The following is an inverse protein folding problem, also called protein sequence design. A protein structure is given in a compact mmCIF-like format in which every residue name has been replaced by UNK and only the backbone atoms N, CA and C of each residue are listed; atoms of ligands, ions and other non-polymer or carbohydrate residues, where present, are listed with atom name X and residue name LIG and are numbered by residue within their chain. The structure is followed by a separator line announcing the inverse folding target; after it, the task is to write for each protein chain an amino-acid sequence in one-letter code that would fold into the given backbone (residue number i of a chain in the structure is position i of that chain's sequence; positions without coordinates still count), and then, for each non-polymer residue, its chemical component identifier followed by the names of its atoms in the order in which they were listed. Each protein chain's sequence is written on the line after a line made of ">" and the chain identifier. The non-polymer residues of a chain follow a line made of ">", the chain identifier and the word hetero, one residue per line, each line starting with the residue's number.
data_IF_022895768274
#
_entry.id   IF_022895768274
#
_cell.length_a   1.000
_cell.length_b   1.000
_cell.length_c   1.000
_cell.angle_alpha   90.00
_cell.angle_beta   90.00
_cell.angle_gamma   90.00
#
_symmetry.space_group_name_H-M   'P 1'
#
loop_
_entity.id
_entity.type
_entity.pdbx_description
1 polymer ?
#
# COMPACT_ATOMS: atom_id res chain seq x y z
N UNK A 1 -13.37 -11.85 4.29
CA UNK A 1 -13.67 -12.86 3.18
C UNK A 1 -12.78 -14.51 3.48
N UNK A 2 -13.37 -15.28 3.14
CA UNK A 2 -12.81 -16.81 3.21
C UNK A 2 -12.00 -17.10 2.13
N UNK A 3 -10.92 -17.58 2.13
CA UNK A 3 -9.77 -18.40 0.83
C UNK A 3 -10.15 -19.61 0.87
N UNK A 4 -10.24 -20.42 0.00
CA UNK A 4 -9.78 -21.74 0.21
C UNK A 4 -8.31 -22.12 0.68
N UNK A 5 -7.40 -21.42 -0.55
CA UNK A 5 -6.10 -21.93 -0.39
C UNK A 5 -5.29 -20.30 -0.04
N UNK A 6 -4.27 -20.48 0.47
CA UNK A 6 -2.89 -19.34 0.28
C UNK A 6 -2.78 -18.60 -1.39
N UNK A 7 -3.31 -19.39 -2.48
CA UNK A 7 -2.87 -19.05 -3.77
C UNK A 7 -3.99 -18.47 -3.98
N UNK A 8 -5.17 -18.65 -3.70
CA UNK A 8 -6.23 -18.13 -3.96
C UNK A 8 -6.11 -16.49 -3.35
N UNK A 9 -5.74 -16.43 -2.04
CA UNK A 9 -5.58 -15.43 -1.57
C UNK A 9 -4.14 -14.55 -2.16
N UNK A 10 -3.77 -15.23 -2.63
CA UNK A 10 -2.63 -14.13 -3.42
C UNK A 10 -3.03 -13.88 -4.20
N UNK A 11 -3.69 -14.65 -5.35
CA UNK A 11 -4.74 -14.41 -6.79
C UNK A 11 -4.98 -13.42 -6.83
N UNK A 12 -6.08 -13.26 -5.47
CA UNK A 12 -7.36 -12.05 -5.08
C UNK A 12 -6.02 -10.88 -4.99
N UNK A 13 -5.37 -10.73 -5.25
CA UNK A 13 -4.64 -9.44 -4.89
C UNK A 13 -4.11 -8.76 -6.29
N UNK A 14 -4.29 -9.60 -7.17
CA UNK A 14 -4.07 -8.96 -8.86
C UNK A 14 -5.66 -8.23 -8.82
N UNK A 15 -6.75 -9.24 -8.26
CA UNK A 15 -8.34 -8.25 -8.80
C UNK A 15 -8.28 -7.52 -7.83
N UNK A 16 -8.00 -7.59 -6.24
CA UNK A 16 -8.01 -5.78 -5.98
C UNK A 16 -7.21 -4.51 -5.91
N UNK A 17 -6.30 -4.92 -6.98
CA UNK A 17 -5.03 -3.94 -7.56
C UNK A 17 -5.58 -3.55 -8.95
N UNK A 18 -6.33 -4.11 -9.59
CA UNK A 18 -6.73 -4.17 -10.68
C UNK A 18 -7.88 -2.44 -11.05
N UNK A 19 -7.19 -1.33 -11.36
CA UNK A 19 -8.10 -0.11 -11.82
C UNK A 19 -9.06 -0.65 -12.49
N UNK A 20 -10.10 0.81 -12.47
CA UNK A 20 -10.91 1.02 -13.46
C UNK A 20 -10.79 0.89 -14.81
N UNK A 21 -11.61 0.59 -15.79
CA UNK A 21 -11.03 0.97 -17.23
C UNK A 21 -11.05 2.38 -17.55
N UNK A 22 -9.65 3.03 -17.69
CA UNK A 22 -9.75 4.44 -18.15
C UNK A 22 -8.91 4.34 -19.20
N UNK A 23 -9.62 4.56 -20.47
CA UNK A 23 -8.79 4.43 -21.94
C UNK A 23 -8.11 5.97 -22.30
N UNK A 24 -6.94 5.60 -22.81
CA UNK A 24 -6.47 7.06 -23.83
C UNK A 24 -6.80 7.04 -25.03
N UNK A 25 -7.57 8.38 -25.59
CA UNK A 25 -8.24 8.88 -27.03
C UNK A 25 -6.78 8.98 -27.36
N UNK A 26 -5.84 9.54 -26.93
CA UNK A 26 -5.06 10.39 -28.14
C UNK A 26 -4.17 8.82 -28.27
N UNK A 27 -3.87 7.43 -27.91
CA UNK A 27 -3.02 6.63 -28.10
C UNK A 27 -3.53 6.29 -29.39
N UNK A 28 -2.30 5.82 -29.94
CA UNK A 28 -2.10 5.01 -31.49
C UNK A 28 -3.24 3.66 -31.83
N UNK A 29 -3.75 3.31 -30.70
CA UNK A 29 -4.14 2.05 -30.65
C UNK A 29 -5.67 2.88 -30.28
N UNK A 30 -6.71 1.47 -30.68
CA UNK A 30 -8.87 2.17 -30.76
C UNK A 30 -8.50 1.94 -29.18
N UNK A 31 -9.91 2.67 -28.91
CA UNK A 31 -10.26 2.64 -27.40
C UNK A 31 -10.58 1.20 -27.44
N UNK A 32 -11.23 0.55 -28.38
CA UNK A 32 -11.87 -1.31 -28.32
C UNK A 32 -10.97 -2.13 -28.39
N UNK A 33 -9.65 -1.73 -28.49
CA UNK A 33 -8.45 -2.59 -28.96
C UNK A 33 -7.56 -2.63 -27.06
N UNK A 34 -7.57 -1.25 -27.00
CA UNK A 34 -7.60 -1.07 -25.26
C UNK A 34 -8.26 -1.88 -24.40
N UNK A 35 -10.04 -2.10 -24.58
CA UNK A 35 -10.67 -2.87 -23.91
C UNK A 35 -10.43 -3.91 -23.72
N UNK A 36 -10.46 -4.46 -25.20
CA UNK A 36 -10.36 -6.01 -25.11
C UNK A 36 -8.87 -6.64 -24.65
N UNK A 37 -7.23 -5.86 -24.54
CA UNK A 37 -6.12 -5.77 -23.73
C UNK A 37 -6.58 -5.68 -22.14
N UNK A 38 -7.33 -4.98 -21.86
CA UNK A 38 -8.03 -4.58 -20.46
C UNK A 38 -8.55 -5.92 -19.56
N UNK A 39 -9.51 -6.50 -21.11
CA UNK A 39 -10.50 -7.51 -20.40
C UNK A 39 -9.40 -9.09 -20.24
N UNK A 40 -8.84 -9.33 -21.42
CA UNK A 40 -7.62 -10.07 -21.26
C UNK A 40 -6.70 -10.35 -20.10
N UNK A 41 -6.72 -8.90 -19.52
CA UNK A 41 -5.38 -9.17 -17.87
C UNK A 41 -6.69 -9.41 -17.20
N UNK A 42 -7.78 -8.86 -16.89
CA UNK A 42 -8.92 -9.15 -15.89
C UNK A 42 -8.97 -10.67 -15.53
N UNK A 43 -9.57 -11.52 -17.13
CA UNK A 43 -9.58 -12.74 -17.34
C UNK A 43 -8.43 -13.36 -16.96
N UNK A 44 -7.48 -13.15 -16.97
CA UNK A 44 -5.86 -13.58 -16.37
C UNK A 44 -6.03 -13.87 -14.73
N UNK A 45 -6.26 -12.78 -14.42
CA UNK A 45 -6.14 -12.28 -12.76
C UNK A 45 -7.42 -13.60 -11.92
N UNK A 46 -8.93 -13.58 -12.83
CA UNK A 46 -9.72 -14.50 -12.42
C UNK A 46 -9.28 -15.52 -12.60
N UNK A 47 -8.56 -16.40 -13.96
CA UNK A 47 -8.30 -17.76 -13.93
C UNK A 47 -7.04 -18.23 -12.88
N UNK A 48 -6.47 -17.02 -12.37
CA UNK A 48 -5.69 -17.14 -11.12
C UNK A 48 -6.19 -17.88 -9.89
N UNK A 49 -7.21 -16.74 -10.09
CA UNK A 49 -8.34 -17.02 -8.50
C UNK A 49 -9.53 -18.11 -8.50
N UNK A 50 -9.34 -18.46 -9.87
CA UNK A 50 -10.51 -19.85 -10.03
C UNK A 50 -9.64 -21.21 -10.47
N UNK A 51 -8.59 -20.73 -10.53
CA UNK A 51 -7.92 -22.27 -11.16
C UNK A 51 -6.61 -21.95 -10.71
N UNK A 52 -5.86 -22.10 -9.58
CA UNK A 52 -4.39 -21.36 -8.86
C UNK A 52 -3.68 -22.91 -9.35
N UNK A 53 -3.92 -24.05 -9.46
CA UNK A 53 -3.47 -25.29 -9.98
C UNK A 53 -2.63 -25.31 -11.11
N UNK A 54 -3.49 -24.20 -12.22
CA UNK A 54 -3.00 -24.03 -13.88
C UNK A 54 -1.46 -23.34 -13.28
N UNK A 55 -1.00 -22.16 -12.11
CA UNK A 55 -0.13 -21.69 -11.86
C UNK A 55 0.89 -22.29 -10.99
N UNK A 56 0.42 -23.24 -9.87
CA UNK A 56 1.44 -23.66 -8.86
C UNK A 56 1.16 -25.43 -9.16
N UNK A 57 2.29 -26.21 -9.16
CA UNK A 57 1.63 -27.51 -8.58
C UNK A 57 1.25 -28.61 -7.72
N UNK A 58 0.78 -27.41 -6.59
CA UNK A 58 0.36 -27.86 -5.29
C UNK A 58 -0.57 -26.62 -4.86
N UNK A 59 -1.89 -26.67 -3.69
CA UNK A 59 -2.16 -25.76 -3.09
C UNK A 59 -1.83 -26.09 -1.21
N UNK A 60 -2.16 -24.76 -1.13
CA UNK A 60 -1.59 -24.52 0.59
C UNK A 60 -3.41 -24.16 1.53
N UNK A 61 -3.05 -24.82 2.58
CA UNK A 61 -4.19 -24.28 3.01
C UNK A 61 -4.35 -22.61 3.69
N UNK A 62 -5.27 -22.20 3.54
CA UNK A 62 -5.48 -21.00 3.61
C UNK A 62 -4.57 -20.28 4.78
N UNK A 63 -4.12 -19.35 4.78
CA UNK A 63 -3.45 -18.40 5.80
C UNK A 63 -2.82 -17.07 5.67
N UNK A 64 -2.61 -16.39 6.50
CA UNK A 64 -2.42 -14.80 6.18
C UNK A 64 -1.72 -14.47 7.72
N UNK A 65 -0.21 -13.76 7.60
CA UNK A 65 0.35 -13.16 8.56
C UNK A 65 -0.83 -12.30 9.37
N UNK A 66 -0.97 -12.25 10.73
CA UNK A 66 -2.02 -11.25 11.27
C UNK A 66 -1.40 -9.75 12.05
N UNK A 67 0.15 -9.78 12.07
CA UNK A 67 0.96 -9.12 12.22
C UNK A 67 1.72 -8.56 11.14
N UNK A 68 1.23 -8.03 10.49
CA UNK A 68 2.01 -6.61 9.42
C UNK A 68 3.66 -6.38 9.89
N UNK A 69 3.99 -5.47 10.38
CA UNK A 69 5.05 -5.27 11.43
C UNK A 69 5.76 -6.07 12.16
N UNK A 70 5.70 -7.49 12.47
CA UNK A 70 6.26 -8.19 13.20
C UNK A 70 5.64 -9.87 12.64
N UNK A 71 5.75 -10.09 11.30
CA UNK A 71 5.53 -11.47 10.54
C UNK A 71 5.99 -12.26 10.94
N UNK A 72 7.80 -12.45 11.37
CA UNK A 72 8.60 -13.37 12.53
C UNK A 72 7.31 -14.07 13.58
N UNK A 73 7.06 -13.05 14.26
CA UNK A 73 5.88 -13.49 15.61
C UNK A 73 5.19 -14.71 15.47
N UNK A 74 4.68 -14.80 14.06
CA UNK A 74 3.29 -15.90 13.98
C UNK A 74 4.39 -17.17 13.67
N UNK A 75 5.53 -17.47 13.71
CA UNK A 75 5.79 -18.83 13.72
C UNK A 75 5.63 -19.70 12.94
N UNK A 76 5.17 -18.94 11.27
CA UNK A 76 5.21 -19.85 10.20
C UNK A 76 6.29 -19.54 8.95
N UNK A 77 7.44 -19.39 9.05
CA UNK A 77 8.77 -18.86 7.90
C UNK A 77 7.85 -19.52 6.15
N UNK A 78 7.28 -20.81 6.34
CA UNK A 78 7.07 -21.43 5.17
C UNK A 78 5.64 -20.63 4.50
N UNK A 79 5.40 -19.86 5.45
CA UNK A 79 3.96 -19.27 4.63
C UNK A 79 4.07 -18.06 3.35
N UNK A 80 5.34 -17.33 4.26
CA UNK A 80 5.80 -16.04 3.15
C UNK A 80 6.45 -17.17 1.63
N UNK A 81 7.05 -17.95 2.25
CA UNK A 81 7.88 -18.54 0.86
C UNK A 81 6.36 -18.97 0.16
N UNK A 82 5.34 -19.71 0.53
CA UNK A 82 4.40 -20.31 -0.16
C UNK A 82 3.84 -18.93 -0.71
N UNK A 83 3.03 -17.37 -0.21
CA UNK A 83 2.81 -17.00 -1.04
C UNK A 83 3.14 -16.18 -1.84
N UNK A 84 4.63 -15.94 -1.70
CA UNK A 84 5.40 -15.33 -2.86
C UNK A 84 6.12 -16.27 -4.11
N UNK A 85 5.65 -17.93 -3.51
CA UNK A 85 5.90 -18.91 -5.01
C UNK A 85 4.35 -18.70 -5.75
N UNK A 86 3.83 -18.46 -5.73
CA UNK A 86 2.57 -18.25 -6.02
C UNK A 86 2.28 -16.96 -7.23
N UNK A 87 2.57 -15.82 -6.24
CA UNK A 87 3.11 -14.43 -6.80
C UNK A 87 3.90 -14.06 -8.27
N UNK A 88 5.26 -14.84 -7.94
CA UNK A 88 6.29 -15.11 -8.34
C UNK A 88 5.64 -15.94 -9.86
N UNK A 89 4.81 -16.90 -9.54
CA UNK A 89 4.36 -17.70 -10.80
C UNK A 89 3.49 -16.55 -11.60
N UNK A 90 2.63 -16.13 -11.56
CA UNK A 90 1.46 -14.99 -11.84
C UNK A 90 2.76 -14.03 -12.82
N UNK A 91 3.41 -12.89 -11.66
CA UNK A 91 4.21 -12.01 -12.60
C UNK A 91 5.17 -12.81 -13.29
N UNK A 92 5.80 -14.05 -13.61
CA UNK A 92 6.55 -14.88 -14.32
C UNK A 92 5.63 -14.31 -15.92
N UNK A 93 4.41 -14.77 -15.92
CA UNK A 93 3.28 -14.94 -16.77
C UNK A 93 3.67 -13.08 -17.70
N UNK A 94 3.39 -12.33 -16.73
CA UNK A 94 2.90 -10.77 -17.04
C UNK A 94 4.30 -10.41 -17.89
N UNK A 95 5.66 -10.52 -16.90
CA UNK A 95 6.78 -10.42 -17.56
C UNK A 95 7.10 -10.85 -18.88
N UNK A 96 6.97 -12.06 -19.05
CA UNK A 96 7.03 -12.63 -20.63
C UNK A 96 6.23 -11.97 -21.24
N UNK A 97 5.13 -11.91 -20.69
CA UNK A 97 4.09 -11.44 -21.75
C UNK A 97 4.39 -9.56 -22.18
N UNK A 98 5.28 -9.26 -21.17
CA UNK A 98 5.53 -7.91 -21.16
C UNK A 98 6.88 -7.67 -22.15
N UNK A 99 7.70 -8.37 -21.93
CA UNK A 99 9.23 -8.89 -22.79
C UNK A 99 8.67 -9.15 -24.17
N UNK A 100 7.58 -10.12 -24.46
CA UNK A 100 7.20 -10.60 -26.02
C UNK A 100 6.32 -8.87 -26.53
N UNK A 101 5.69 -8.47 -25.79
CA UNK A 101 5.31 -6.97 -26.41
C UNK A 101 6.37 -5.97 -26.88
N UNK A 102 7.62 -6.39 -26.18
CA UNK A 102 8.67 -5.58 -26.96
C UNK A 102 9.39 -5.98 -27.95
N UNK A 103 9.26 -7.28 -28.76
CA UNK A 103 9.90 -8.51 -29.67
C UNK A 103 11.27 -8.86 -28.54
N UNK A 104 11.35 -9.07 -27.29
CA UNK A 104 12.22 -9.56 -26.30
C UNK A 104 11.95 -11.23 -26.99
N UNK A 105 12.97 -12.07 -27.03
CA UNK A 105 13.05 -13.52 -26.97
C UNK A 105 12.54 -13.78 -25.95
N UNK A 106 11.26 -14.37 -26.15
CA UNK A 106 10.87 -15.16 -24.89
C UNK A 106 10.27 -16.80 -25.00
N UNK A 107 10.16 -17.85 -24.43
CA UNK A 107 10.24 -19.02 -24.25
C UNK A 107 9.09 -19.84 -23.20
N UNK A 108 7.94 -19.36 -23.53
CA UNK A 108 6.72 -20.42 -22.73
C UNK A 108 7.25 -21.47 -22.23
N UNK A 109 6.67 -22.19 -21.14
CA UNK A 109 6.99 -23.17 -21.00
C UNK A 109 5.35 -23.43 -21.22
N UNK A 110 5.33 -25.07 -21.41
CA UNK A 110 3.70 -25.61 -21.48
C UNK A 110 2.46 -25.11 -21.07
N UNK A 111 2.91 -25.22 -19.39
CA UNK A 111 1.82 -24.85 -19.16
C UNK A 111 1.75 -22.74 -18.72
N UNK A 112 2.33 -22.11 -19.36
CA UNK A 112 2.01 -20.72 -19.45
C UNK A 112 1.26 -20.77 -20.77
N UNK A 113 1.84 -21.54 -21.61
CA UNK A 113 1.37 -21.88 -23.04
C UNK A 113 -0.48 -22.16 -22.98
N UNK A 114 -1.06 -23.05 -22.03
CA UNK A 114 -1.80 -23.72 -21.58
C UNK A 114 -2.73 -22.16 -20.88
N UNK A 115 -1.97 -21.32 -20.23
CA UNK A 115 -2.60 -19.96 -19.50
C UNK A 115 -3.14 -19.15 -20.11
N UNK A 116 -2.09 -18.80 -21.19
CA UNK A 116 -2.26 -17.66 -22.43
C UNK A 116 -3.73 -17.93 -23.35
N UNK A 117 -3.55 -19.55 -23.44
CA UNK A 117 -4.78 -19.72 -24.28
C UNK A 117 -5.90 -19.78 -23.86
N UNK A 118 -6.17 -20.07 -22.70
CA UNK A 118 -7.64 -19.96 -22.15
C UNK A 118 -7.52 -18.12 -21.51
N UNK A 119 -6.72 -17.57 -22.01
CA UNK A 119 -7.29 -15.75 -22.04
C UNK A 119 -7.02 -15.18 -23.42
N UNK A 120 -7.06 -16.45 -24.69
CA UNK A 120 -7.47 -16.13 -25.90
C UNK A 120 -5.78 -15.32 -26.74
N UNK A 121 -4.68 -15.56 -26.02
CA UNK A 121 -3.53 -15.47 -26.55
C UNK A 121 -2.88 -16.57 -26.70
N UNK A 122 -2.75 -16.99 -27.94
CA UNK A 122 -1.44 -17.60 -28.74
C UNK A 122 -0.29 -17.79 -28.88
N UNK A 123 0.11 -18.67 -27.95
CA UNK A 123 1.47 -18.96 -27.84
C UNK A 123 2.53 -18.67 -29.38
N UNK A 124 3.04 -17.80 -29.62
CA UNK A 124 4.00 -17.70 -30.73
C UNK A 124 3.56 -16.97 -31.51
N UNK A 125 1.87 -16.50 -31.51
CA UNK A 125 1.68 -15.03 -32.78
C UNK A 125 2.23 -13.99 -32.25
N UNK A 126 2.42 -13.28 -32.98
CA UNK A 126 2.86 -11.57 -32.72
C UNK A 126 2.36 -10.99 -31.66
N UNK A 127 2.62 -10.15 -31.23
CA UNK A 127 1.51 -9.24 -29.69
C UNK A 127 0.72 -8.33 -30.67
N UNK A 128 -0.58 -8.29 -30.44
CA UNK A 128 -1.46 -7.28 -31.18
C UNK A 128 -1.13 -5.58 -30.78
N UNK A 129 -1.36 -5.08 -31.68
CA UNK A 129 -0.68 -3.72 -31.18
C UNK A 129 -0.83 -2.77 -30.11
N UNK A 130 -1.86 -3.00 -29.26
CA UNK A 130 -2.55 -2.58 -28.57
C UNK A 130 -1.30 -2.98 -27.36
N UNK A 131 -1.09 -4.37 -27.09
CA UNK A 131 -0.43 -5.30 -26.72
C UNK A 131 1.27 -4.29 -26.68
N UNK A 132 1.83 -4.67 -27.87
CA UNK A 132 3.07 -3.90 -28.02
C UNK A 132 3.14 -2.57 -27.47
N UNK A 133 2.06 -1.37 -27.67
CA UNK A 133 2.16 -0.51 -27.54
C UNK A 133 2.05 0.00 -26.02
N UNK A 134 1.51 -0.70 -25.02
CA UNK A 134 1.80 -1.26 -23.67
C UNK A 134 2.67 -1.51 -22.92
N UNK A 135 3.44 -2.24 -23.68
CA UNK A 135 4.72 -2.38 -23.31
C UNK A 135 6.07 -1.80 -23.60
N UNK A 136 5.85 -1.01 -25.17
CA UNK A 136 6.81 -0.27 -25.43
C UNK A 136 6.79 1.08 -24.92
N UNK A 137 5.42 1.74 -24.95
CA UNK A 137 5.55 3.26 -25.25
C UNK A 137 6.05 4.10 -24.00
N UNK A 138 6.59 5.21 -23.54
CA UNK A 138 7.00 6.05 -22.92
C UNK A 138 6.74 5.68 -21.38
N UNK A 139 7.88 5.15 -20.46
CA UNK A 139 7.67 5.20 -18.91
C UNK A 139 6.71 3.91 -18.83
N UNK A 140 6.53 3.01 -19.81
CA UNK A 140 6.46 1.88 -19.04
C UNK A 140 6.90 0.87 -18.95
N UNK A 141 6.45 0.44 -17.64
CA UNK A 141 7.16 -0.94 -16.99
C UNK A 141 5.92 -2.15 -16.70
N UNK A 142 6.51 -3.25 -15.99
CA UNK A 142 5.62 -4.32 -16.04
C UNK A 142 4.27 -4.08 -15.14
N UNK A 143 4.82 -2.91 -14.08
CA UNK A 143 3.54 -2.47 -13.30
C UNK A 143 2.47 -2.04 -14.16
N UNK A 144 2.95 -1.19 -15.21
CA UNK A 144 1.91 -0.24 -15.91
C UNK A 144 1.30 -1.13 -16.76
N UNK A 145 1.66 -2.04 -17.13
CA UNK A 145 1.42 -3.04 -18.34
C UNK A 145 0.36 -3.91 -17.72
N UNK A 146 0.85 -4.33 -16.28
CA UNK A 146 -0.14 -5.58 -15.87
C UNK A 146 -1.49 -5.24 -15.25
N UNK A 147 -0.95 -3.61 -14.85
CA UNK A 147 -2.41 -3.28 -13.97
C UNK A 147 -2.94 -2.17 -15.30
N UNK A 148 -2.91 -2.66 -16.90
CA UNK A 148 -3.56 -2.18 -17.86
C UNK A 148 -3.69 -0.17 -17.66
N UNK A 149 -2.77 0.66 -17.04
CA UNK A 149 -2.68 2.33 -16.90
C UNK A 149 -2.73 2.76 -18.08
N UNK A 150 -3.52 2.41 -19.28
CA UNK A 150 -3.83 3.32 -20.63
C UNK A 150 -3.38 4.95 -20.27
N UNK A 151 -3.90 5.69 -20.02
CA UNK A 151 -3.75 7.15 -19.54
C UNK A 151 -2.41 7.59 -19.15
N UNK A 152 -1.59 7.80 -19.16
CA UNK A 152 -0.36 8.54 -18.88
C UNK A 152 -0.76 9.84 -17.42
N UNK A 153 -0.15 9.87 -17.30
CA UNK A 153 -0.87 11.07 -15.97
C UNK A 153 -1.96 10.73 -14.86
N UNK A 154 -2.82 9.52 -15.59
CA UNK A 154 -3.96 9.49 -14.31
C UNK A 154 -4.15 8.60 -13.11
N UNK A 155 -4.08 8.98 -12.20
CA UNK A 155 -3.90 9.04 -10.68
C UNK A 155 -4.68 7.16 -10.42
N UNK A 156 -4.37 6.20 -10.91
CA UNK A 156 -4.65 4.68 -10.76
C UNK A 156 -4.38 4.43 -9.24
N UNK A 157 -3.52 4.67 -8.33
CA UNK A 157 -3.65 4.46 -7.05
C UNK A 157 -4.43 5.26 -6.36
N UNK A 158 -5.00 6.15 -6.63
CA UNK A 158 -6.46 6.78 -6.18
C UNK A 158 -7.72 6.30 -6.24
N UNK A 159 -7.61 5.46 -7.11
CA UNK A 159 -9.33 4.64 -7.50
C UNK A 159 -8.72 3.47 -6.91
N UNK A 160 -7.87 2.72 -6.87
CA UNK A 160 -7.82 1.46 -5.92
C UNK A 160 -7.59 1.13 -4.80
N UNK A 161 -6.81 2.10 -4.01
CA UNK A 161 -6.19 2.06 -3.23
C UNK A 161 -7.56 2.39 -1.61
N UNK A 162 -8.04 4.08 -1.58
CA UNK A 162 -9.06 4.13 -1.13
C UNK A 162 -10.23 3.26 -0.73
N UNK A 163 -10.89 2.90 -1.90
CA UNK A 163 -11.83 1.89 -2.16
C UNK A 163 -11.38 0.26 -0.92
N UNK A 164 -10.23 0.10 -0.60
CA UNK A 164 -10.09 -1.45 0.04
C UNK A 164 -10.15 -0.74 1.41
N UNK A 165 -10.16 0.44 1.83
CA UNK A 165 -10.47 0.90 3.20
C UNK A 165 -11.85 1.62 3.92
N UNK A 166 -12.61 1.16 3.14
CA UNK A 166 -14.05 1.28 3.76
C UNK A 166 -14.65 2.13 2.53
N UNK A 167 -15.72 3.11 3.15
CA UNK A 167 -16.80 3.72 2.10
C UNK A 167 -15.83 5.29 1.46
N UNK A 168 -16.20 5.05 -0.22
CA UNK A 168 -14.87 5.55 -1.17
C UNK A 168 -15.07 7.29 -0.28
N UNK A 169 -16.38 8.18 -0.17
CA UNK A 169 -16.82 9.05 0.35
C UNK A 169 -16.27 9.77 1.24
N UNK A 170 -15.56 8.83 2.39
CA UNK A 170 -15.24 9.21 3.81
C UNK A 170 -13.81 9.61 3.47
N UNK A 171 -13.34 8.80 2.46
CA UNK A 171 -11.89 8.98 2.19
C UNK A 171 -11.78 10.52 1.22
N UNK A 172 -12.75 10.91 0.22
CA UNK A 172 -12.97 11.94 -1.02
C UNK A 172 -13.18 12.81 0.47
N UNK A 173 -13.67 12.71 1.48
CA UNK A 173 -13.76 14.14 2.61
C UNK A 173 -12.33 14.37 2.93
N UNK A 174 -11.46 13.58 3.29
CA UNK A 174 -9.98 13.50 3.83
C UNK A 174 -9.29 14.03 3.18
N UNK A 175 -9.53 13.74 1.60
CA UNK A 175 -8.61 13.80 0.57
C UNK A 175 -8.30 15.57 0.22
N UNK A 176 -10.32 15.41 -0.07
CA UNK A 176 -10.61 17.41 0.10
C UNK A 176 -10.10 18.47 1.18
N UNK A 177 -9.93 17.78 2.24
CA UNK A 177 -9.41 18.29 3.25
C UNK A 177 -7.91 19.12 2.84
N UNK A 178 -7.31 17.69 2.89
CA UNK A 178 -5.71 17.76 2.48
C UNK A 178 -5.45 18.92 1.49
N UNK A 179 -6.30 19.02 0.41
CA UNK A 179 -5.96 19.30 -1.08
C UNK A 179 -6.31 20.83 -1.35
N UNK A 180 -7.12 21.41 -0.07
CA UNK A 180 -7.65 22.30 -0.08
C UNK A 180 -6.53 23.35 0.84
N UNK A 181 -5.58 22.00 1.40
CA UNK A 181 -4.79 22.89 2.33
C UNK A 181 -3.15 22.82 1.57
N UNK A 182 -2.92 22.87 0.46
CA UNK A 182 -1.74 22.37 -0.42
C UNK A 182 -1.15 21.13 -0.23
N UNK A 183 -1.85 20.10 0.84
CA UNK A 183 -1.12 19.12 0.57
C UNK A 183 -0.98 18.59 -0.81
N UNK A 184 0.64 17.87 -1.61
CA UNK A 184 0.67 17.15 -2.48
C UNK A 184 0.48 15.80 -2.18
N UNK A 185 -0.44 15.40 -3.38
CA UNK A 185 -0.38 13.77 -4.06
C UNK A 185 0.86 13.29 -4.64
N UNK A 186 1.38 12.11 -3.51
CA UNK A 186 2.70 11.56 -4.45
C UNK A 186 1.73 10.05 -4.69
N UNK A 187 2.17 9.53 -5.91
CA UNK A 187 1.86 7.96 -6.24
C UNK A 187 3.12 7.47 -6.30
N UNK A 188 2.87 6.09 -6.13
CA UNK A 188 4.34 4.64 -6.56
C UNK A 188 3.75 3.92 -6.58
N UNK A 189 3.98 3.30 -8.17
CA UNK A 189 3.37 2.30 -9.23
C UNK A 189 4.99 1.48 -8.89
N UNK A 190 6.34 1.80 -8.88
CA UNK A 190 7.57 0.76 -8.87
C UNK A 190 7.90 -0.01 -7.57
N UNK A 191 7.27 -1.20 -7.60
CA UNK A 191 7.62 -2.41 -6.78
C UNK A 191 9.44 -2.40 -6.80
N UNK A 192 10.05 -1.39 -6.29
CA UNK A 192 11.32 -1.96 -5.15
C UNK A 192 11.28 -2.44 -3.69
N UNK A 193 11.93 -3.61 -3.23
CA UNK A 193 12.52 -3.58 -2.23
C UNK A 193 11.79 -4.05 -1.02
N UNK A 194 10.19 -3.95 -0.71
CA UNK A 194 9.43 -4.06 0.26
C UNK A 194 8.17 -4.65 0.22
N UNK A 195 8.18 -5.11 -0.66
CA UNK A 195 6.57 -6.29 -0.85
C UNK A 195 4.97 -5.47 -1.36
N UNK A 196 4.93 -3.84 -1.64
CA UNK A 196 4.04 -3.10 -1.40
C UNK A 196 4.23 -2.31 -3.35
N UNK A 197 3.48 -2.80 -4.10
CA UNK A 197 3.79 -2.54 -5.28
C UNK A 197 3.16 -1.10 -5.64
N UNK A 198 1.99 -0.64 -4.59
CA UNK A 198 1.06 0.44 -5.46
C UNK A 198 1.33 1.14 -3.47
N UNK A 199 1.53 2.40 -4.04
CA UNK A 199 1.15 3.19 -2.70
C UNK A 199 0.76 4.77 -3.25
N UNK A 200 -0.21 5.59 -2.39
CA UNK A 200 -1.23 6.81 -2.13
C UNK A 200 -0.58 7.57 -1.21
N UNK A 201 0.13 8.70 -1.10
CA UNK A 201 0.50 9.14 -0.47
C UNK A 201 0.25 10.68 -0.31
N UNK A 202 -0.52 11.55 0.37
CA UNK A 202 -0.75 12.57 0.57
C UNK A 202 0.52 13.36 1.63
N UNK A 203 1.51 14.72 1.26
CA UNK A 203 2.08 15.44 2.31
C UNK A 203 1.78 16.53 2.11
N UNK A 204 1.82 17.69 3.52
CA UNK A 204 2.11 18.58 3.68
C UNK A 204 3.99 19.46 2.66
N UNK A 205 4.07 19.70 2.01
CA UNK A 205 5.47 20.18 1.02
C UNK A 205 6.08 21.47 2.28
N UNK A 206 4.76 22.27 3.13
CA UNK A 206 5.39 23.07 4.28
C UNK A 206 6.27 22.71 5.50
N UNK A 207 6.70 21.29 5.32
CA UNK A 207 7.56 21.12 6.40
C UNK A 207 8.49 20.34 6.10
N UNK A 208 9.32 20.10 4.65
CA UNK A 208 9.98 19.88 4.27
C UNK A 208 10.21 19.71 2.68
N UNK A 209 11.09 20.58 1.96
CA UNK A 209 11.71 20.66 0.80
C UNK A 209 12.04 19.25 -0.24
N UNK A 210 12.45 18.21 0.69
CA UNK A 210 12.77 16.69 0.50
C UNK A 210 11.83 15.71 0.31
N UNK A 211 12.46 15.65 -0.70
CA UNK A 211 11.45 14.26 -1.27
C UNK A 211 10.65 13.20 -0.17
N UNK A 212 9.95 13.17 -0.16
CA UNK A 212 8.90 11.80 0.91
C UNK A 212 9.13 11.06 0.93
N UNK A 213 9.80 10.29 2.14
CA UNK A 213 10.13 8.84 2.21
C UNK A 213 8.93 7.97 1.90
N UNK A 214 9.04 6.48 1.75
CA UNK A 214 8.36 5.71 1.20
C UNK A 214 7.17 4.99 2.39
N UNK A 215 7.63 5.05 3.70
CA UNK A 215 6.54 4.73 4.72
C UNK A 215 6.00 5.96 5.74
N UNK A 216 5.69 5.45 6.15
CA UNK A 216 4.17 5.96 7.67
C UNK A 216 4.62 6.47 8.92
N UNK A 217 5.93 5.27 9.11
CA UNK A 217 6.53 5.13 10.64
C UNK A 217 7.55 5.73 10.87
N UNK A 218 9.05 5.84 10.44
CA UNK A 218 10.14 6.17 10.28
C UNK A 218 10.54 7.31 9.33
N UNK A 219 11.33 7.95 9.88
CA UNK A 219 12.05 9.42 9.40
C UNK A 219 11.11 10.15 8.41
N UNK A 220 9.69 10.03 8.59
CA UNK A 220 8.89 11.27 8.06
C UNK A 220 9.25 12.00 8.42
N UNK A 221 8.97 12.78 7.06
CA UNK A 221 9.62 14.51 7.20
C UNK A 221 8.37 15.17 6.69
N UNK A 222 7.39 14.91 6.45
CA UNK A 222 6.13 15.59 6.14
C UNK A 222 4.98 15.05 7.16
N UNK A 223 4.04 16.14 7.46
CA UNK A 223 2.84 16.04 7.53
C UNK A 223 1.97 15.04 6.59
N UNK A 224 0.52 14.08 6.72
CA UNK A 224 -0.02 13.68 5.74
C UNK A 224 -0.23 12.36 6.03
N UNK A 225 -0.67 11.19 5.14
CA UNK A 225 -1.25 9.61 4.97
C UNK A 225 -0.65 9.29 3.75
N UNK A 226 -0.40 7.97 4.13
CA UNK A 226 0.05 6.93 3.09
C UNK A 226 -0.87 5.64 3.21
N UNK A 227 -1.68 5.21 1.94
CA UNK A 227 -1.95 4.31 2.19
C UNK A 227 -1.55 3.07 1.45
N UNK A 228 -0.76 1.93 1.89
CA UNK A 228 0.01 1.02 1.15
C UNK A 228 -0.61 -0.49 1.47
N UNK A 229 -0.28 -1.74 0.39
CA UNK A 229 -1.09 -2.53 0.36
C UNK A 229 0.28 -4.17 0.61
N UNK A 230 0.08 -4.58 1.90
CA UNK A 230 0.71 -5.69 1.55
C UNK A 230 0.05 -6.82 1.53
N UNK A 231 0.05 -8.04 0.18
CA UNK A 231 -0.70 -9.08 -0.06
C UNK A 231 -0.39 -10.34 1.30
N UNK A 232 1.07 -9.85 1.99
CA UNK A 232 0.86 -11.24 3.01
C UNK A 232 0.45 -11.13 4.03
N UNK A 233 -0.46 -10.12 4.62
CA UNK A 233 -0.98 -9.85 5.84
C UNK A 233 -2.44 -10.09 5.80
N UNK A 234 -3.22 -10.43 6.58
CA UNK A 234 -4.45 -10.41 6.74
C UNK A 234 -5.67 -9.66 6.24
N UNK A 235 -4.99 -8.44 6.44
CA UNK A 235 -5.33 -7.00 5.92
C UNK A 235 -4.49 -6.16 5.06
N UNK A 236 -4.54 -6.23 3.84
CA UNK A 236 -3.57 -6.00 3.20
C UNK A 236 -3.45 -4.48 2.84
N UNK A 237 -4.29 -4.01 2.87
CA UNK A 237 -4.64 -2.53 2.70
C UNK A 237 -4.51 -1.79 4.18
N UNK A 238 -3.05 -0.62 4.06
CA UNK A 238 -3.28 0.28 5.49
C UNK A 238 -3.13 1.25 5.35
N UNK A 239 -3.50 2.71 6.06
CA UNK A 239 -3.61 4.10 6.18
C UNK A 239 -3.11 4.36 7.29
N UNK A 240 -1.95 4.86 6.99
CA UNK A 240 -1.32 5.67 8.56
C UNK A 240 -0.71 6.83 7.85
N UNK A 241 -1.08 7.41 9.48
CA UNK A 241 -0.43 8.90 9.52
C UNK A 241 0.92 9.05 9.58
N UNK A 242 1.22 9.78 9.06
CA UNK A 242 2.66 10.62 8.89
C UNK A 242 2.91 11.83 9.98
N UNK A 243 3.37 11.11 10.76
CA UNK A 243 3.79 11.95 11.82
C UNK A 243 5.77 12.18 11.98
N UNK A 244 5.80 13.67 11.48
CA UNK A 244 7.25 13.81 11.90
C UNK A 244 7.52 13.70 12.78
N UNK A 245 9.11 13.73 12.72
CA UNK A 245 9.71 13.61 14.48
C UNK A 245 9.14 12.65 15.29
N UNK A 246 8.43 11.59 14.83
CA UNK A 246 8.30 10.70 15.81
C UNK A 246 7.08 11.28 16.71
N UNK A 247 6.55 10.15 17.93
CA UNK A 247 5.45 11.30 18.52
C UNK A 247 5.48 12.02 19.80
N UNK A 248 7.11 12.07 20.05
CA UNK A 248 7.89 12.52 21.00
C UNK A 248 7.44 14.28 21.40
N UNK A 249 7.20 15.06 20.00
CA UNK A 249 7.44 16.44 20.67
C UNK A 249 5.81 16.73 20.24
N UNK A 250 5.25 15.84 19.80
CA UNK A 250 3.65 16.36 20.35
C UNK A 250 2.79 15.45 21.29
N UNK A 251 3.79 14.92 22.19
CA UNK A 251 2.88 14.40 23.32
C UNK A 251 3.74 15.48 24.24
N UNK A 252 4.82 16.21 24.16
CA UNK A 252 5.44 17.22 25.06
C UNK A 252 4.28 18.40 24.92
N UNK A 253 3.47 18.79 23.76
CA UNK A 253 2.81 19.53 23.47
C UNK A 253 1.10 19.11 23.74
N UNK A 254 1.16 17.77 24.27
CA UNK A 254 -0.66 17.48 24.51
C UNK A 254 -1.24 18.41 25.12
N UNK A 255 -1.29 18.89 25.60
CA UNK A 255 -2.07 20.06 26.26
C UNK A 255 -2.76 21.12 25.73
N UNK A 256 -1.63 21.65 24.70
CA UNK A 256 -2.46 22.38 22.97
C UNK A 256 -3.42 21.62 22.50
N UNK A 257 -4.34 19.99 22.58
CA UNK A 257 -4.77 19.60 22.03
C UNK A 257 -6.44 19.75 22.50
N UNK A 258 -7.12 19.65 21.42
CA UNK A 258 -8.00 19.77 21.98
C UNK A 258 -8.91 18.43 22.49
N UNK A 259 -10.01 18.34 23.83
CA UNK A 259 -10.42 17.19 24.18
C UNK A 259 -10.34 15.86 23.34
N UNK A 260 -10.69 16.15 22.41
CA UNK A 260 -10.97 15.04 21.37
C UNK A 260 -10.03 14.69 20.90
N UNK A 261 -9.12 15.52 20.08
CA UNK A 261 -7.67 15.05 19.76
C UNK A 261 -6.81 14.23 21.33
N UNK A 262 -6.97 15.28 22.41
CA UNK A 262 -5.93 14.34 23.52
C UNK A 262 -6.53 12.83 23.72
N UNK A 263 -7.77 12.74 23.46
CA UNK A 263 -8.49 11.61 23.45
C UNK A 263 -8.39 10.24 22.68
N UNK A 264 -8.52 10.70 21.30
CA UNK A 264 -7.87 9.97 19.70
C UNK A 264 -6.51 9.51 20.68
N UNK A 265 -5.52 10.58 20.68
CA UNK A 265 -3.96 10.45 20.86
C UNK A 265 -3.86 9.37 22.20
N UNK A 266 -4.45 9.08 22.77
CA UNK A 266 -4.32 8.08 24.49
C UNK A 266 -5.11 6.78 23.90
N UNK A 267 -6.16 6.64 22.80
CA UNK A 267 -6.54 5.53 22.33
C UNK A 267 -5.24 4.66 21.50
N UNK A 268 -4.45 5.36 20.86
CA UNK A 268 -3.97 5.08 19.76
C UNK A 268 -2.28 5.06 20.55
N UNK A 269 -2.32 5.33 21.52
CA UNK A 269 -0.57 5.27 21.96
C UNK A 269 -0.68 4.65 23.52
N UNK A 270 0.63 3.75 23.48
CA UNK A 270 0.45 2.76 24.74
C UNK A 270 0.99 3.61 25.92
N UNK A 271 0.75 3.49 26.78
CA UNK A 271 1.20 3.62 28.52
C UNK A 271 2.28 3.17 28.47
N UNK A 272 3.35 3.52 28.89
CA UNK A 272 4.85 2.67 29.38
C UNK A 272 4.10 1.63 30.35
N UNK A 273 4.67 -0.01 29.96
CA UNK A 273 4.88 -0.79 30.31
C UNK A 273 6.10 -1.40 30.78
N UNK A 274 6.95 -0.19 30.72
CA UNK A 274 8.83 -1.01 31.13
C UNK A 274 9.49 -1.96 30.08
N UNK A 275 8.68 -2.49 28.73
CA UNK A 275 8.81 -3.72 28.25
C UNK A 275 10.41 -3.61 27.47
N UNK A 276 11.14 -1.85 27.84
CA UNK A 276 12.91 -2.02 27.28
C UNK A 276 12.95 -1.73 26.19
N UNK A 277 12.09 -2.03 25.01
CA UNK A 277 12.30 -1.29 23.25
C UNK A 277 12.86 -0.47 23.25
N UNK A 278 12.99 0.78 24.43
CA UNK A 278 13.57 2.01 23.56
C UNK A 278 15.22 1.89 24.56
N UNK A 279 15.46 0.77 25.23
CA UNK A 279 16.81 0.79 25.72
C UNK A 279 17.49 -0.35 25.34
N UNK A 280 16.96 -1.38 24.58
CA UNK A 280 16.85 -2.36 23.81
C UNK A 280 19.22 -2.21 22.97
N UNK A 281 18.79 -1.36 22.76
CA UNK A 281 20.67 -1.06 21.86
C UNK A 281 21.57 -0.91 22.81
N UNK A 282 20.94 -0.35 24.51
CA UNK A 282 21.90 0.90 24.82
C UNK A 282 22.80 -0.76 25.91
N UNK A 283 24.30 -1.16 25.30
CA UNK A 283 25.11 -2.24 25.79
C UNK A 283 25.09 -1.51 27.55
N UNK A 284 25.42 -0.26 27.99
CA UNK A 284 25.92 0.67 29.52
C UNK A 284 24.91 0.00 30.47
N UNK A 285 23.33 -0.76 29.72
CA UNK A 285 22.41 -0.26 31.14
C UNK A 285 21.70 1.05 31.29
N UNK A 286 22.70 2.07 31.18
CA UNK A 286 22.86 3.43 31.72
C UNK A 286 21.12 4.06 31.04
N UNK A 287 20.84 4.17 29.83
CA UNK A 287 19.94 4.51 29.27
C UNK A 287 18.19 4.90 30.11
N UNK A 288 17.83 5.95 30.59
CA UNK A 288 16.24 5.76 31.48
C UNK A 288 15.25 5.25 30.22
N UNK A 289 14.55 4.67 30.72
CA UNK A 289 13.14 4.56 29.71
C UNK A 289 12.40 5.32 28.89
N UNK A 290 11.93 5.74 27.75
CA UNK A 290 11.16 6.74 27.20
C UNK A 290 9.95 6.51 28.08
N UNK A 291 9.44 8.01 28.38
CA UNK A 291 8.13 8.01 28.08
C UNK A 291 8.13 9.35 27.86
N UNK A 292 6.53 10.27 28.21
CA UNK A 292 6.19 11.15 28.09
C UNK A 292 5.32 11.25 28.56
N UNK A 293 5.23 12.27 30.00
CA UNK A 293 3.70 12.85 31.32
C UNK A 293 2.70 13.45 30.72
N UNK A 294 1.34 13.00 30.56
CA UNK A 294 0.22 13.98 30.12
C UNK A 294 -0.57 14.01 31.33
N UNK A 295 -1.21 14.91 31.23
CA UNK A 295 -2.59 14.85 32.35
C UNK A 295 -3.63 14.79 31.10
N UNK A 296 -4.58 14.18 31.65
CA UNK A 296 -5.60 13.57 31.03
C UNK A 296 -6.94 13.76 32.15
N UNK A 297 -7.64 14.54 32.01
CA UNK A 297 -8.79 14.70 33.20
C UNK A 297 -8.04 15.21 34.72
N UNK A 298 -8.21 14.39 35.45
CA UNK A 298 -7.49 14.42 36.94
C UNK A 298 -6.36 12.87 36.84
N UNK A 299 -5.85 12.58 35.66
CA UNK A 299 -4.78 11.62 35.73
C UNK A 299 -3.54 11.69 35.24
N UNK A 300 -2.26 11.43 36.00
CA UNK A 300 -1.23 11.64 34.84
C UNK A 300 -1.15 10.27 34.09
N UNK A 301 -0.74 10.18 33.25
CA UNK A 301 -0.28 9.02 32.14
C UNK A 301 1.20 9.24 31.36
N UNK A 302 1.70 8.25 31.54
CA UNK A 302 3.52 7.94 30.61
C UNK A 302 3.54 7.31 29.48
N UNK A 303 3.10 8.27 28.61
CA UNK A 303 2.79 7.82 27.28
C UNK A 303 4.25 7.42 26.52
N UNK A 304 4.29 6.37 25.42
CA UNK A 304 5.07 5.82 24.83
C UNK A 304 5.30 6.28 23.50
N UNK A 305 6.85 7.19 23.83
CA UNK A 305 7.18 8.27 22.28
C UNK A 305 7.38 7.41 21.23
N UNK A 306 7.80 6.04 21.07
CA UNK A 306 8.42 5.37 20.32
C UNK A 306 7.61 3.96 19.42
N UNK A 307 7.39 3.91 18.06
CA UNK A 307 7.04 2.71 17.60
C UNK A 307 7.57 1.45 18.18
N UNK A 308 6.79 0.44 17.97
CA UNK A 308 5.87 0.11 17.99
C UNK A 308 4.43 0.41 19.25
N UNK A 309 5.21 1.38 20.47
CA UNK A 309 4.49 2.35 21.14
C UNK A 309 3.57 3.15 20.82
N UNK A 310 2.96 3.32 19.82
CA UNK A 310 1.86 3.56 19.26
C UNK A 310 1.51 3.18 17.64
N UNK A 311 0.24 3.44 17.24
CA UNK A 311 -0.16 2.78 16.41
C UNK A 311 -1.31 3.44 15.95
N UNK A 312 -0.90 4.42 14.91
CA UNK A 312 -1.61 5.45 13.96
C UNK A 312 -1.58 4.81 12.85
N UNK A 313 -2.34 3.83 12.47
CA UNK A 313 -2.74 2.94 11.37
C UNK A 313 -3.92 2.12 11.59
N UNK A 314 -4.51 2.03 10.18
CA UNK A 314 -5.98 1.36 10.38
C UNK A 314 -5.93 0.73 9.10
N UNK A 315 -6.84 -0.76 9.17
CA UNK A 315 -6.95 -1.43 7.84
C UNK A 315 -8.28 -0.76 7.60
N UNK A 316 -9.35 0.20 8.16
CA UNK A 316 -10.40 0.58 7.86
C UNK A 316 -10.73 1.98 8.29
N UNK A 317 -11.53 2.57 7.38
CA UNK A 317 -11.16 4.21 8.04
C UNK A 317 -13.01 4.69 7.47
N UNK A 318 -13.34 5.35 8.26
CA UNK A 318 -14.67 5.42 8.81
C UNK A 318 -14.93 6.99 9.36
N UNK A 319 -15.68 7.81 8.90
CA UNK A 319 -15.70 8.91 9.15
C UNK A 319 -15.74 9.20 10.83
N UNK A 320 -15.65 9.04 11.54
CA UNK A 320 -15.08 9.17 12.99
C UNK A 320 -13.82 9.14 13.09
N UNK A 321 -12.71 8.24 12.44
CA UNK A 321 -11.63 8.19 12.35
C UNK A 321 -11.23 9.48 11.33
N UNK A 322 -11.55 9.36 9.90
CA UNK A 322 -11.51 10.66 9.03
C UNK A 322 -11.44 11.96 9.54
N UNK A 323 -12.21 12.19 10.84
CA UNK A 323 -12.71 13.40 11.42
C UNK A 323 -11.97 13.83 12.33
N UNK A 324 -11.32 12.45 12.53
CA UNK A 324 -9.80 12.17 14.16
C UNK A 324 -8.53 12.86 13.40
N UNK A 325 -8.16 12.08 11.54
CA UNK A 325 -6.98 12.46 11.29
C UNK A 325 -7.22 14.04 10.42
N UNK A 326 -8.17 14.67 10.40
CA UNK A 326 -7.97 16.29 9.94
C UNK A 326 -7.83 16.41 11.44
N UNK A 327 -8.24 16.42 12.75
CA UNK A 327 -7.99 17.26 13.84
C UNK A 327 -6.96 16.84 13.80
N UNK A 328 -5.83 15.86 13.75
CA UNK A 328 -4.55 15.44 14.16
C UNK A 328 -3.70 16.40 13.22
N UNK A 329 -3.87 16.17 12.10
CA UNK A 329 -3.04 16.83 10.84
C UNK A 329 -3.18 18.37 10.82
N UNK A 330 -4.55 19.14 11.42
CA UNK A 330 -4.49 20.15 11.28
C UNK A 330 -3.55 20.82 12.71
N UNK A 331 -3.41 20.15 13.79
CA UNK A 331 -2.77 19.97 14.60
C UNK A 331 -1.33 20.44 14.57
N UNK A 332 -0.67 19.19 13.90
CA UNK A 332 0.17 19.06 13.72
C UNK A 332 1.04 20.06 12.40
N UNK A 333 -0.12 20.68 11.15
CA UNK A 333 0.16 21.64 10.48
C UNK A 333 0.54 23.44 11.47
N UNK A 334 -0.09 23.45 12.58
CA UNK A 334 -0.01 24.59 13.18
C UNK A 334 1.49 24.64 13.61
N UNK A 335 2.08 23.50 13.51
CA UNK A 335 3.48 23.62 14.06
C UNK A 335 4.51 23.63 12.23
N UNK A 336 4.07 23.32 11.80
CA UNK A 336 4.42 22.94 10.11
C UNK A 336 5.92 24.63 10.36
N UNK A 337 7.19 24.05 9.97
CA UNK A 337 8.14 25.59 9.84
C UNK A 337 7.81 26.13 8.64
N UNK A 338 7.20 27.52 9.32
CA UNK A 338 6.87 28.33 8.13
C UNK A 338 7.93 28.56 7.59
N UNK A 339 7.74 28.44 6.14
CA UNK A 339 8.81 28.72 5.00
C UNK A 339 9.46 30.57 5.54
N UNK A 340 10.33 30.16 5.98
CA UNK A 340 11.47 31.80 5.87
C UNK A 340 11.67 31.68 4.05
#
# INVERSE_FOLDING_TARGET
>A
MKYTNVEQRMAHTYQELFPPFVPDGEAPVSMEEQERFYVMLRDLYRLAYDEPLLFVPQLHADDAHPNRFNKASYGKPDLMLQMRAFMKAVDRVLQRMFDQGRHAPVRYTTREKQILSRVGVQPGEEPSDVWQWMATRTGSNVTSFSHAFFKAGYPYTRDILPRLLGPEQTFLRLENWMLERGYQRVERTDGSGSGYALSLTYVNPAWSTDAPGEHFMYKVRHTGVSIQYDPYVEHPAVLGLRIPQGMKPWLEVFQQMSPALQSFILRHTKVCDACGYCVQTDKTGSRPLAFVTVEYGHDEKHLCPYFPGYRFCWTNLDDILADSLVAFLGFLDSFAPCGR
#
